data_IF_152099571243
#
_entry.id   IF_152099571243
#
_cell.length_a   1.000
_cell.length_b   1.000
_cell.length_c   1.000
_cell.angle_alpha   90.00
_cell.angle_beta   90.00
_cell.angle_gamma   90.00
#
_symmetry.space_group_name_H-M   'P 1'
#
loop_
_entity.id
_entity.type
_entity.pdbx_description
1 polymer ?
#
# COMPACT_ATOMS: atom_id res chain seq x y z
N UNK A 1 1.13 29.53 -28.69
CA UNK A 1 1.52 28.88 -27.20
C UNK A 1 0.52 29.26 -26.01
N UNK A 2 -0.53 28.33 -25.96
CA UNK A 2 -1.47 28.55 -25.00
C UNK A 2 -0.70 28.25 -23.67
N UNK A 3 -0.41 29.52 -22.78
CA UNK A 3 0.18 29.29 -21.44
C UNK A 3 -0.85 28.45 -20.64
N UNK A 4 -0.53 27.51 -20.12
CA UNK A 4 -1.44 26.93 -18.70
C UNK A 4 -1.83 27.45 -17.74
N UNK A 5 -3.09 27.91 -17.99
CA UNK A 5 -2.95 28.67 -16.42
C UNK A 5 -3.14 27.87 -15.13
N UNK A 6 -2.66 27.89 -14.20
CA UNK A 6 -2.22 27.33 -12.65
C UNK A 6 -3.42 28.13 -12.25
N UNK A 7 -4.12 27.36 -11.48
CA UNK A 7 -5.18 27.58 -9.93
C UNK A 7 -4.21 28.37 -9.22
N UNK A 8 -3.52 29.36 -9.21
CA UNK A 8 -2.82 30.43 -8.31
C UNK A 8 -3.97 31.14 -7.62
N UNK A 9 -5.20 30.62 -7.29
CA UNK A 9 -5.87 31.42 -6.14
C UNK A 9 -5.88 30.60 -5.18
N UNK A 10 -4.90 30.60 -4.44
CA UNK A 10 -4.80 30.12 -2.63
C UNK A 10 -5.66 31.14 -1.79
N UNK A 11 -6.60 30.13 -1.31
CA UNK A 11 -7.59 30.41 -0.01
C UNK A 11 -7.29 31.35 0.46
N UNK A 12 -7.54 32.49 1.09
CA UNK A 12 -7.06 33.53 1.91
C UNK A 12 -7.15 32.57 3.47
N UNK A 13 -6.05 32.85 4.62
CA UNK A 13 -5.73 32.35 5.34
C UNK A 13 -7.07 32.42 6.09
N UNK A 14 -8.08 33.25 6.21
CA UNK A 14 -9.29 32.96 6.67
C UNK A 14 -10.54 32.19 6.42
N UNK A 15 -10.34 31.58 4.68
CA UNK A 15 -10.63 30.70 4.60
C UNK A 15 -10.26 29.09 4.64
N UNK A 16 -9.56 29.32 5.44
CA UNK A 16 -8.67 27.57 5.60
C UNK A 16 -8.89 27.52 6.58
N UNK A 17 -9.81 26.34 7.11
CA UNK A 17 -10.80 26.07 8.27
C UNK A 17 -9.25 26.19 9.25
N UNK A 18 -9.44 26.28 10.36
CA UNK A 18 -8.33 26.50 11.67
C UNK A 18 -8.82 24.86 12.19
N UNK A 19 -7.69 24.05 12.24
CA UNK A 19 -7.80 22.95 12.58
C UNK A 19 -7.70 23.41 14.24
N UNK A 20 -8.85 24.15 14.62
CA UNK A 20 -8.70 23.97 16.50
C UNK A 20 -9.83 23.08 17.19
N UNK A 21 -9.00 22.00 17.63
CA UNK A 21 -9.75 21.11 18.50
C UNK A 21 -10.50 19.70 17.58
N UNK A 22 -10.13 19.14 17.24
CA UNK A 22 -10.54 17.52 17.38
C UNK A 22 -10.75 17.36 18.75
N UNK A 23 -11.77 18.11 19.18
CA UNK A 23 -12.72 17.39 19.99
C UNK A 23 -13.32 16.91 19.24
N UNK A 24 -13.77 15.12 19.37
CA UNK A 24 -14.78 14.12 18.76
C UNK A 24 -16.27 14.84 19.34
N UNK A 25 -16.64 15.96 18.76
CA UNK A 25 -17.66 16.12 19.35
C UNK A 25 -18.52 14.74 19.42
N UNK A 26 -19.70 14.79 19.86
CA UNK A 26 -20.89 13.61 19.75
C UNK A 26 -21.41 13.74 18.05
N UNK A 27 -20.83 12.73 17.20
CA UNK A 27 -21.04 12.89 16.36
C UNK A 27 -22.78 12.39 16.07
N UNK A 28 -22.59 13.65 15.20
CA UNK A 28 -24.48 14.54 14.89
C UNK A 28 -25.22 12.61 14.66
N UNK A 29 -26.31 12.93 14.88
CA UNK A 29 -27.57 11.86 15.12
C UNK A 29 -27.46 10.99 13.44
N UNK A 30 -27.78 12.03 12.32
CA UNK A 30 -27.18 11.69 10.86
C UNK A 30 -25.41 11.35 10.25
N UNK A 31 -24.28 11.45 11.09
CA UNK A 31 -23.40 11.29 10.87
C UNK A 31 -23.14 9.61 11.52
N UNK A 32 -23.67 9.49 12.62
CA UNK A 32 -23.49 8.12 12.89
C UNK A 32 -24.37 7.16 12.48
N UNK A 33 -25.64 7.30 12.07
CA UNK A 33 -26.75 6.78 10.91
C UNK A 33 -25.43 6.64 9.39
N UNK A 34 -25.09 7.74 8.90
CA UNK A 34 -24.10 7.27 7.93
C UNK A 34 -23.30 6.32 7.84
N UNK A 35 -22.53 6.73 8.94
CA UNK A 35 -21.06 6.03 9.49
C UNK A 35 -22.11 4.25 9.52
N UNK A 36 -22.48 4.11 10.46
CA UNK A 36 -23.08 2.64 10.63
C UNK A 36 -23.99 2.19 8.94
N UNK A 37 -24.35 2.83 7.88
CA UNK A 37 -24.71 2.44 6.89
C UNK A 37 -23.68 2.14 5.85
N UNK A 38 -22.79 3.12 5.86
CA UNK A 38 -20.97 2.51 5.66
C UNK A 38 -20.72 1.27 5.65
N UNK A 39 -20.73 1.32 7.00
CA UNK A 39 -19.95 0.29 7.27
C UNK A 39 -20.77 -1.40 7.41
N UNK A 40 -22.09 -1.32 7.33
CA UNK A 40 -22.95 -2.56 7.20
C UNK A 40 -22.83 -2.86 5.48
N UNK A 41 -23.04 -1.61 4.24
CA UNK A 41 -22.76 -1.86 3.18
C UNK A 41 -21.30 -2.21 2.86
N UNK A 42 -20.38 -1.83 3.70
CA UNK A 42 -19.11 -2.35 3.30
C UNK A 42 -18.93 -3.47 3.58
N UNK A 43 -19.11 -4.05 5.02
CA UNK A 43 -19.15 -5.17 5.60
C UNK A 43 -20.02 -6.42 4.47
N UNK A 44 -21.26 -6.19 4.02
CA UNK A 44 -21.74 -6.76 3.45
C UNK A 44 -21.56 -7.37 1.90
N UNK A 45 -20.84 -6.50 1.51
CA UNK A 45 -20.03 -5.60 -0.03
C UNK A 45 -18.59 -6.96 0.17
N UNK A 46 -17.95 -7.15 0.75
CA UNK A 46 -16.61 -7.67 1.22
C UNK A 46 -17.16 -8.95 1.49
N UNK A 47 -18.15 -9.11 2.31
CA UNK A 47 -18.80 -10.64 2.49
C UNK A 47 -18.87 -11.56 1.12
N UNK A 48 -19.69 -10.66 0.42
CA UNK A 48 -20.22 -11.16 -1.10
C UNK A 48 -18.73 -11.47 -2.40
N UNK A 49 -17.84 -10.49 -1.56
CA UNK A 49 -16.74 -10.59 -2.87
C UNK A 49 -15.46 -12.17 -2.54
N UNK A 50 -15.54 -12.06 -0.78
CA UNK A 50 -14.93 -13.44 -0.66
C UNK A 50 -15.47 -14.28 -0.77
N UNK A 51 -16.37 -14.77 0.04
CA UNK A 51 -17.50 -15.50 -0.23
C UNK A 51 -17.63 -16.49 -1.73
N UNK A 52 -17.78 -15.94 -2.72
CA UNK A 52 -17.45 -15.65 -3.98
C UNK A 52 -16.15 -16.68 -4.60
N UNK A 53 -15.66 -16.77 -3.67
CA UNK A 53 -14.06 -17.28 -4.39
C UNK A 53 -14.08 -18.58 -4.56
N UNK A 54 -13.41 -19.03 -5.26
CA UNK A 54 -14.08 -20.50 -5.68
C UNK A 54 -12.60 -21.37 -4.88
N UNK A 55 -12.89 -22.27 -4.46
CA UNK A 55 -12.21 -23.22 -2.91
C UNK A 55 -11.23 -24.34 -4.23
N UNK A 56 -11.46 -24.32 -5.60
CA UNK A 56 -10.92 -25.06 -6.87
C UNK A 56 -9.40 -25.49 -6.43
N UNK A 57 -8.55 -24.44 -6.30
CA UNK A 57 -7.34 -24.36 -6.50
C UNK A 57 -6.80 -24.20 -4.90
N UNK A 58 -7.43 -24.86 -3.84
CA UNK A 58 -7.05 -24.83 -2.13
C UNK A 58 -6.25 -25.77 -2.33
N UNK A 59 -5.29 -26.00 -2.29
CA UNK A 59 -4.43 -27.71 -1.72
C UNK A 59 -4.64 -28.50 -0.38
N UNK A 60 -4.99 -26.90 0.73
CA UNK A 60 -4.73 -27.33 2.47
C UNK A 60 -5.66 -26.13 2.66
N UNK A 61 -5.98 -26.12 3.85
CA UNK A 61 -7.11 -25.46 4.59
C UNK A 61 -6.19 -23.97 4.92
N UNK A 62 -4.99 -24.12 4.97
CA UNK A 62 -4.43 -22.80 5.35
C UNK A 62 -4.10 -21.95 4.04
N UNK A 63 -3.93 -22.21 3.11
CA UNK A 63 -3.90 -22.29 1.67
C UNK A 63 -4.51 -20.08 1.28
N UNK A 64 -4.46 -19.59 1.40
CA UNK A 64 -4.99 -18.42 1.02
C UNK A 64 -5.70 -18.13 -0.08
N UNK A 65 -7.12 -18.12 -0.17
CA UNK A 65 -7.78 -18.02 -1.53
C UNK A 65 -7.93 -16.06 -1.88
N UNK A 66 -7.92 -15.91 -0.70
CA UNK A 66 -8.19 -13.99 -0.53
C UNK A 66 -6.77 -13.30 -0.59
N UNK A 67 -6.20 -12.16 -1.39
CA UNK A 67 -5.30 -11.16 -1.47
C UNK A 67 -5.80 -10.05 -1.49
N UNK A 68 -5.06 -9.27 -1.09
CA UNK A 68 -5.28 -8.04 -0.96
C UNK A 68 -4.03 -7.09 -0.97
N UNK A 69 -4.29 -6.30 -2.40
CA UNK A 69 -3.30 -5.11 -2.51
C UNK A 69 -3.16 -3.89 -1.50
N UNK A 70 -2.16 -4.06 -1.19
CA UNK A 70 -2.37 -3.65 0.45
C UNK A 70 -0.79 -2.37 0.55
N UNK A 71 -0.74 -1.08 0.39
CA UNK A 71 -0.10 0.03 0.55
C UNK A 71 -0.22 0.18 1.84
N UNK A 72 -0.98 -0.44 3.05
CA UNK A 72 -0.91 0.05 4.63
C UNK A 72 -1.74 1.29 4.53
N UNK A 73 -2.55 2.00 2.94
CA UNK A 73 -3.58 3.23 3.26
C UNK A 73 -4.69 2.59 4.49
N UNK A 74 -5.50 3.97 4.31
CA UNK A 74 -7.00 3.34 5.25
C UNK A 74 -8.12 2.33 4.32
N UNK A 75 -8.26 2.43 3.57
CA UNK A 75 -8.85 1.71 2.40
C UNK A 75 -8.57 0.27 2.03
N UNK A 76 -7.38 -0.49 1.87
CA UNK A 76 -6.87 -1.59 1.98
C UNK A 76 -6.73 -2.47 3.36
N UNK A 77 -6.58 -1.36 4.51
CA UNK A 77 -6.43 -1.90 6.12
C UNK A 77 -7.97 -2.01 6.52
N UNK A 78 -8.94 -1.18 6.01
CA UNK A 78 -10.19 -1.56 6.38
C UNK A 78 -10.79 -2.71 5.64
N UNK A 79 -10.83 -2.95 4.11
CA UNK A 79 -10.97 -3.98 3.27
C UNK A 79 -10.29 -5.17 4.29
N UNK A 80 -9.22 -5.26 4.27
CA UNK A 80 -8.56 -6.69 4.87
C UNK A 80 -9.19 -6.93 5.64
N UNK A 81 -9.77 -5.52 7.08
CA UNK A 81 -9.91 -5.53 8.33
C UNK A 81 -11.52 -6.70 8.20
N UNK A 82 -11.97 -6.46 7.60
CA UNK A 82 -13.30 -6.67 7.16
C UNK A 82 -13.49 -8.32 6.40
N UNK A 83 -12.76 -8.38 5.70
CA UNK A 83 -12.21 -9.90 5.16
C UNK A 83 -11.94 -11.05 5.90
N UNK A 84 -11.44 -10.08 7.23
CA UNK A 84 -11.30 -11.30 7.96
C UNK A 84 -12.42 -11.82 8.75
N UNK A 85 -13.84 -11.17 8.86
CA UNK A 85 -14.66 -11.43 9.77
C UNK A 85 -15.11 -12.48 8.43
N UNK A 86 -15.33 -12.59 7.10
CA UNK A 86 -15.83 -13.88 6.53
C UNK A 86 -15.29 -14.88 5.57
N UNK A 87 -13.48 -15.26 6.20
CA UNK A 87 -12.80 -16.29 5.85
C UNK A 87 -12.74 -17.12 6.98
N UNK A 88 -12.96 -18.01 7.21
CA UNK A 88 -12.17 -19.01 8.44
C UNK A 88 -11.22 -18.84 8.96
N UNK A 89 -11.06 -18.89 9.75
CA UNK A 89 -9.44 -18.64 11.43
C UNK A 89 -8.75 -19.48 10.67
N UNK A 90 -8.69 -20.23 10.36
CA UNK A 90 -7.77 -21.25 9.62
C UNK A 90 -7.14 -20.52 8.69
N UNK A 91 -7.80 -20.41 7.47
CA UNK A 91 -7.39 -19.84 6.43
C UNK A 91 -6.60 -18.39 6.12
N UNK A 92 -5.20 -18.36 5.85
CA UNK A 92 -4.58 -17.48 5.75
C UNK A 92 -4.89 -16.17 4.84
N UNK A 93 -4.68 -14.85 4.80
CA UNK A 93 -4.99 -13.61 4.22
C UNK A 93 -3.69 -13.08 3.70
N UNK A 94 -3.48 -12.75 2.40
CA UNK A 94 -1.85 -12.33 1.77
C UNK A 94 -2.37 -11.14 1.68
N UNK A 95 -1.41 -9.91 2.25
CA UNK A 95 -1.38 -8.91 2.07
C UNK A 95 -0.60 -8.10 1.46
N UNK A 96 -0.05 -7.95 -0.41
CA UNK A 96 0.61 -7.66 -1.16
C UNK A 96 0.58 -6.60 -1.14
N UNK A 97 1.95 -6.35 -1.04
CA UNK A 97 2.96 -5.05 -1.00
C UNK A 97 3.66 -4.50 -2.18
N UNK A 98 3.78 -3.93 -3.01
CA UNK A 98 3.94 -3.61 -4.14
C UNK A 98 5.57 -2.37 -3.82
N UNK A 99 6.01 -3.10 -4.06
CA UNK A 99 7.58 -1.74 -3.72
C UNK A 99 8.37 -1.46 -5.42
N UNK A 100 8.57 -0.42 -5.31
CA UNK A 100 10.06 0.11 -7.02
C UNK A 100 11.20 0.02 -6.17
N UNK A 101 11.97 -0.35 -6.56
CA UNK A 101 13.50 0.51 -6.03
C UNK A 101 13.94 2.15 -5.84
N UNK A 102 14.08 2.34 -5.32
CA UNK A 102 14.21 4.16 -5.03
C UNK A 102 15.85 4.20 -5.54
N UNK A 103 15.97 4.78 -7.07
CA UNK A 103 16.78 5.12 -7.52
C UNK A 103 18.01 6.51 -6.62
N UNK A 104 17.27 7.09 -5.78
CA UNK A 104 17.95 8.32 -5.25
C UNK A 104 18.91 7.66 -3.78
N UNK A 105 18.10 6.55 -3.36
CA UNK A 105 18.63 5.71 -1.98
C UNK A 105 20.39 5.15 -2.77
N UNK A 106 20.14 4.95 -3.57
CA UNK A 106 21.05 4.30 -4.75
C UNK A 106 22.30 5.28 -4.66
N UNK A 107 22.00 6.82 -4.54
CA UNK A 107 22.71 7.71 -5.34
C UNK A 107 23.44 8.02 -4.30
N UNK A 108 22.35 8.13 -3.15
CA UNK A 108 23.27 8.95 -1.84
C UNK A 108 24.36 7.68 -1.38
N UNK A 109 24.34 6.19 -1.51
CA UNK A 109 25.34 5.19 -1.15
C UNK A 109 26.79 5.37 -1.82
N UNK A 110 26.63 5.76 -3.19
CA UNK A 110 27.36 6.41 -3.92
C UNK A 110 28.56 7.33 -3.38
N UNK A 111 28.19 8.46 -3.19
CA UNK A 111 28.81 9.49 -2.64
C UNK A 111 29.42 9.27 -1.00
N UNK A 112 29.31 8.42 -0.69
CA UNK A 112 29.82 7.69 1.22
C UNK A 112 30.79 7.19 0.73
N UNK A 113 30.82 6.20 -0.49
CA UNK A 113 31.73 5.22 -0.93
C UNK A 113 32.99 6.30 -1.53
N UNK A 114 32.99 7.26 -1.69
CA UNK A 114 33.95 8.51 -2.22
C UNK A 114 35.08 8.73 -1.14
N UNK A 115 34.72 8.74 0.21
CA UNK A 115 35.06 9.91 0.97
C UNK A 115 35.70 8.69 2.02
N UNK A 116 35.35 7.71 2.31
CA UNK A 116 36.22 6.84 2.98
C UNK A 116 37.44 5.77 2.25
N UNK A 117 37.92 6.56 1.26
CA UNK A 117 38.74 5.88 0.42
C UNK A 117 40.48 6.20 1.08
N UNK A 118 40.42 6.00 2.47
CA UNK A 118 41.77 5.74 3.25
C UNK A 118 41.64 5.36 4.54
N UNK A 119 41.60 3.81 4.99
CA UNK A 119 41.03 2.62 5.76
C UNK A 119 41.04 1.72 5.87
N UNK A 120 42.08 0.46 5.39
CA UNK A 120 41.60 -0.93 5.13
C UNK A 120 41.16 -1.36 6.35
N UNK A 121 40.75 -2.31 6.26
CA UNK A 121 40.24 -3.63 6.86
C UNK A 121 39.36 -3.85 8.20
N UNK A 122 38.70 -3.93 8.30
CA UNK A 122 37.89 -4.56 8.88
C UNK A 122 36.73 -5.81 8.23
N UNK A 123 36.84 -6.98 9.07
CA UNK A 123 35.69 -8.04 8.63
C UNK A 123 34.55 -7.87 8.10
N UNK A 124 34.04 -8.85 7.14
CA UNK A 124 32.85 -9.02 5.89
C UNK A 124 31.97 -9.72 7.31
N UNK A 125 31.13 -8.29 6.82
CA UNK A 125 29.52 -8.82 7.37
C UNK A 125 28.96 -8.05 6.40
N UNK A 126 28.31 -7.95 5.29
CA UNK A 126 27.94 -7.36 4.37
C UNK A 126 26.49 -7.25 4.65
N UNK A 127 26.04 -6.53 5.58
CA UNK A 127 24.50 -5.90 5.83
C UNK A 127 24.11 -4.98 4.61
N UNK A 128 24.46 -4.94 3.47
CA UNK A 128 24.48 -3.84 2.86
C UNK A 128 22.74 -4.54 1.72
N UNK A 129 22.54 -3.40 1.47
CA UNK A 129 20.61 -3.27 0.92
C UNK A 129 19.48 -3.33 1.59
N UNK A 130 19.31 -2.77 2.52
CA UNK A 130 17.55 -3.20 2.98
C UNK A 130 16.59 -1.67 2.31
N UNK A 131 17.79 -0.88 2.88
CA UNK A 131 17.01 0.41 2.23
C UNK A 131 16.38 1.01 0.99
N UNK A 132 17.00 0.41 -0.17
CA UNK A 132 16.50 0.21 -1.55
C UNK A 132 15.22 0.13 -1.73
N UNK A 133 14.33 -0.60 -1.06
CA UNK A 133 12.77 -0.86 -1.00
C UNK A 133 12.44 0.00 0.41
N UNK A 134 12.57 0.57 1.20
CA UNK A 134 12.48 1.59 2.04
C UNK A 134 11.52 2.85 1.75
N UNK A 135 10.31 2.32 0.54
CA UNK A 135 9.70 3.58 0.07
C UNK A 135 8.37 3.74 1.26
N UNK A 136 7.84 4.98 1.58
CA UNK A 136 6.82 5.02 2.20
C UNK A 136 5.67 4.31 2.37
N UNK A 137 5.35 3.60 1.36
CA UNK A 137 4.45 2.41 1.16
C UNK A 137 4.98 1.68 1.68
N UNK A 138 6.21 1.03 1.61
CA UNK A 138 6.83 0.07 2.80
C UNK A 138 6.20 -0.09 4.06
N UNK A 139 6.92 1.25 4.69
CA UNK A 139 6.80 1.51 6.26
C UNK A 139 5.47 1.19 6.15
N UNK A 140 4.65 1.90 5.23
CA UNK A 140 3.21 2.19 5.52
C UNK A 140 2.53 0.67 5.91
N UNK A 141 2.89 -0.18 4.85
CA UNK A 141 2.14 -0.94 4.80
C UNK A 141 2.66 -2.19 6.03
N UNK A 142 4.06 -2.52 6.33
CA UNK A 142 4.30 -3.07 7.30
C UNK A 142 3.53 -2.65 9.17
N UNK A 143 3.62 -1.44 9.11
CA UNK A 143 3.50 -0.89 9.84
C UNK A 143 1.66 -1.19 10.12
N UNK A 144 1.05 -1.19 9.43
CA UNK A 144 -0.29 -1.35 9.32
C UNK A 144 -0.71 -3.15 9.27
N UNK A 145 0.08 -3.80 8.59
CA UNK A 145 -0.09 -5.23 9.18
C UNK A 145 -0.21 -5.83 10.60
N UNK A 146 1.28 -5.11 11.06
CA UNK A 146 1.00 -5.36 11.99
C UNK A 146 0.02 -4.67 13.45
N UNK A 147 -0.55 -3.63 12.97
CA UNK A 147 -1.61 -3.52 13.53
C UNK A 147 -2.45 -4.36 13.24
N UNK A 148 -3.04 -4.85 12.09
CA UNK A 148 -4.13 -5.81 12.04
C UNK A 148 -3.73 -6.82 12.92
N UNK A 149 -2.62 -7.81 12.55
CA UNK A 149 -2.44 -8.69 13.25
C UNK A 149 -2.45 -8.53 14.67
N UNK A 150 -2.04 -7.48 15.64
CA UNK A 150 -2.35 -7.20 16.87
C UNK A 150 -3.67 -7.03 17.16
N UNK A 151 -4.87 -7.03 16.34
CA UNK A 151 -6.25 -6.45 16.18
C UNK A 151 -6.69 -7.98 16.46
N UNK A 152 -6.13 -8.78 15.39
CA UNK A 152 -6.72 -10.05 14.71
C UNK A 152 -5.57 -11.26 15.44
N UNK A 153 -5.48 -11.10 16.68
CA UNK A 153 -4.46 -12.62 16.97
C UNK A 153 -4.62 -14.06 15.98
N UNK A 154 -5.88 -14.67 16.08
CA UNK A 154 -6.07 -15.70 15.61
C UNK A 154 -5.66 -16.11 14.08
N UNK A 155 -5.41 -14.65 13.43
CA UNK A 155 -5.48 -15.29 11.97
C UNK A 155 -3.88 -14.95 11.45
N UNK A 156 -3.54 -15.99 10.82
CA UNK A 156 -1.96 -15.96 9.77
C UNK A 156 -2.49 -14.95 8.64
N UNK A 157 -1.39 -13.46 9.10
CA UNK A 157 -1.47 -12.54 8.28
C UNK A 157 -0.04 -12.36 7.03
N UNK A 158 -0.11 -12.83 5.99
CA UNK A 158 0.99 -13.01 5.26
C UNK A 158 1.24 -12.05 4.42
N UNK A 159 2.14 -10.78 5.20
CA UNK A 159 2.91 -10.01 4.16
C UNK A 159 3.43 -10.14 3.25
N UNK A 160 2.94 -9.87 1.87
CA UNK A 160 4.10 -10.45 0.76
C UNK A 160 4.54 -9.23 0.36
N UNK A 161 5.93 -8.69 0.49
CA UNK A 161 6.08 -7.66 -0.23
C UNK A 161 7.20 -8.35 -1.77
N UNK A 162 6.26 -7.40 -2.90
CA UNK A 162 6.91 -7.53 -4.28
C UNK A 162 7.81 -6.54 -4.42
N UNK A 163 8.89 -7.10 -4.31
CA UNK A 163 10.27 -5.52 -4.47
C UNK A 163 10.82 -5.27 -5.87
N UNK A 164 9.97 -4.83 -6.36
CA UNK A 164 10.09 -4.89 -8.29
C UNK A 164 11.86 -3.96 -8.28
N UNK A 165 12.52 -4.52 -9.00
CA UNK A 165 13.92 -3.74 -9.56
C UNK A 165 13.41 -3.08 -10.95
N UNK A 166 14.41 -1.55 -11.00
CA UNK A 166 14.20 -0.81 -11.63
C UNK A 166 14.57 -1.79 -13.57
N UNK A 167 15.82 -2.53 -13.38
CA UNK A 167 15.69 -3.17 -14.71
C UNK A 167 14.96 -4.33 -14.62
N UNK A 168 14.29 -4.68 -14.17
CA UNK A 168 13.25 -6.06 -14.26
C UNK A 168 12.19 -5.21 -15.19
N UNK A 169 11.59 -4.36 -14.34
CA UNK A 169 10.77 -3.32 -14.58
C UNK A 169 10.48 -2.61 -16.19
N UNK A 170 12.03 -2.06 -16.20
CA UNK A 170 11.95 -1.91 -18.02
C UNK A 170 12.22 -3.05 -18.92
N UNK A 171 12.88 -4.16 -18.18
CA UNK A 171 12.64 -4.96 -19.39
C UNK A 171 11.18 -5.24 -19.86
N UNK A 172 10.22 -5.29 -18.93
CA UNK A 172 8.88 -5.42 -18.98
C UNK A 172 7.86 -4.57 -19.51
N UNK A 173 8.33 -3.70 -19.41
CA UNK A 173 7.71 -2.42 -19.79
C UNK A 173 7.08 -1.98 -21.02
N UNK A 174 7.04 -2.63 -21.75
CA UNK A 174 6.51 -2.42 -23.11
C UNK A 174 5.37 -3.70 -23.29
N UNK A 175 5.52 -4.99 -22.85
CA UNK A 175 4.73 -5.81 -22.33
C UNK A 175 3.75 -5.23 -21.52
N UNK A 176 3.82 -4.72 -20.70
CA UNK A 176 2.86 -4.31 -19.61
C UNK A 176 1.86 -3.17 -20.15
N UNK A 177 2.60 -2.22 -21.01
CA UNK A 177 2.18 -0.83 -21.95
C UNK A 177 1.03 -1.68 -22.21
N UNK A 178 1.03 -2.63 -23.16
CA UNK A 178 0.31 -3.82 -24.33
C UNK A 178 -0.51 -4.08 -23.54
N UNK A 179 -0.60 -4.72 -22.28
CA UNK A 179 -1.72 -5.74 -21.17
C UNK A 179 -2.66 -4.59 -20.98
N UNK A 180 -1.49 -3.29 -20.77
CA UNK A 180 -2.88 -2.46 -19.94
C UNK A 180 -3.99 -1.33 -20.77
N UNK A 181 -4.27 -1.67 -22.24
CA UNK A 181 -4.42 -1.63 -23.18
C UNK A 181 -6.18 -1.78 -22.72
N UNK A 182 -7.17 -0.59 -23.23
CA UNK A 182 -7.35 0.70 -23.60
C UNK A 182 -7.18 1.23 -22.65
N UNK A 183 -6.03 1.73 -22.67
CA UNK A 183 -5.08 2.92 -21.67
C UNK A 183 -6.45 4.37 -21.56
N UNK A 184 -7.29 4.37 -20.63
CA UNK A 184 -8.08 5.55 -20.42
C UNK A 184 -8.19 6.08 -18.83
N UNK A 185 -7.27 6.30 -18.34
CA UNK A 185 -6.55 6.59 -16.41
C UNK A 185 -5.64 7.20 -16.51
N UNK A 186 -5.59 8.26 -15.80
CA UNK A 186 -4.52 8.49 -15.19
C UNK A 186 -3.45 7.82 -14.45
N UNK A 187 -3.79 7.09 -13.78
CA UNK A 187 -2.92 5.89 -13.23
C UNK A 187 -2.28 4.64 -14.23
N UNK A 188 -2.46 4.87 -15.45
CA UNK A 188 -1.89 4.46 -16.60
C UNK A 188 -0.09 4.97 -16.24
N UNK A 189 1.15 3.88 -16.97
CA UNK A 189 2.20 4.31 -16.83
C UNK A 189 2.72 5.36 -17.96
N UNK A 190 1.72 6.27 -18.00
CA UNK A 190 1.52 7.55 -19.09
C UNK A 190 2.46 9.49 -18.15
N UNK A 191 2.70 8.99 -16.59
CA UNK A 191 3.67 9.78 -16.06
C UNK A 191 4.78 10.30 -16.21
N UNK A 192 5.58 9.39 -16.39
CA UNK A 192 7.24 9.46 -16.52
C UNK A 192 7.51 9.47 -17.99
N UNK A 193 7.11 10.25 -18.97
CA UNK A 193 7.94 10.57 -20.33
C UNK A 193 8.06 12.01 -20.25
#
# INVERSE_FOLDING_TARGET
MDQMVLNRDIPDKQDQLKFVQLEVQPSSPEFLKASRLLRVTLDDLVKRMVTGISSLHQKTEKESRVAVLFSGGLDCTTLALLAHSHIPPSESIDLLNVAFENTQSICKNHQTKRIQKDSEKSSADNHDSDTTFDVPDCQTGERSWRELSKLTPGRDWRFVRVDVRIAEYLEHKEKIIELMRPILTVMDLVSCL
#
